data_IF_341342929708
#
_entry.id   IF_341342929708
#
_cell.length_a   1.000
_cell.length_b   1.000
_cell.length_c   1.000
_cell.angle_alpha   90.00
_cell.angle_beta   90.00
_cell.angle_gamma   90.00
#
_symmetry.space_group_name_H-M   'P 1'
#
loop_
_entity.id
_entity.type
_entity.pdbx_description
1 polymer ?
#
# COMPACT_ATOMS: atom_id res chain seq x y z
N UNK A 1 -1.35 -47.37 4.66
CA UNK A 1 -0.03 -46.19 5.59
C UNK A 1 1.06 -45.32 4.44
N UNK A 2 0.34 -45.65 3.22
CA UNK A 2 1.07 -44.49 2.33
C UNK A 2 0.23 -44.17 1.08
N UNK A 3 -1.17 -44.37 1.30
CA UNK A 3 -2.00 -43.84 0.20
C UNK A 3 -2.93 -42.53 0.34
N UNK A 4 -2.83 -42.44 2.46
CA UNK A 4 -3.68 -41.23 2.41
C UNK A 4 -3.27 -39.77 2.17
N UNK A 5 -1.65 -39.95 2.03
CA UNK A 5 -0.69 -38.20 1.66
C UNK A 5 -1.47 -37.94 0.29
N UNK A 6 -2.13 -38.45 -0.40
CA UNK A 6 -2.62 -37.50 -1.71
C UNK A 6 -3.91 -37.25 -2.18
N UNK A 7 -4.52 -37.03 -0.59
CA UNK A 7 -6.00 -36.79 -1.16
C UNK A 7 -5.76 -35.20 -0.77
N UNK A 8 -5.19 -34.70 -0.84
CA UNK A 8 -5.23 -33.45 -0.16
C UNK A 8 -4.76 -32.49 -1.79
N UNK A 9 -5.25 -32.71 -2.97
CA UNK A 9 -5.52 -32.11 -3.67
C UNK A 9 -6.87 -31.73 -4.39
N UNK A 10 -7.43 -31.22 -3.27
CA UNK A 10 -8.94 -30.29 -3.58
C UNK A 10 -8.92 -28.82 -3.14
N UNK A 11 -9.07 -28.33 -4.48
CA UNK A 11 -9.03 -26.60 -5.11
C UNK A 11 -8.31 -26.60 -5.75
N UNK A 12 -8.80 -26.21 -7.18
CA UNK A 12 -8.04 -25.57 -7.88
C UNK A 12 -7.96 -23.72 -8.22
N UNK A 13 -8.17 -23.33 -6.71
CA UNK A 13 -8.46 -21.73 -6.23
C UNK A 13 -6.79 -21.61 -6.12
N UNK A 14 -6.23 -20.36 -6.76
CA UNK A 14 -5.32 -19.71 -6.37
C UNK A 14 -5.26 -19.04 -4.81
N UNK A 15 -4.18 -19.26 -4.20
CA UNK A 15 -4.31 -18.74 -3.17
C UNK A 15 -4.35 -17.31 -2.89
N UNK A 16 -5.12 -17.08 -2.07
CA UNK A 16 -5.21 -15.21 -1.77
C UNK A 16 -4.30 -14.65 -1.05
N UNK A 17 -4.14 -13.31 -1.30
CA UNK A 17 -2.64 -12.31 -0.93
C UNK A 17 -2.48 -12.49 0.88
N UNK A 18 -3.74 -12.70 1.92
CA UNK A 18 -4.04 -13.01 2.77
C UNK A 18 -3.42 -14.22 3.82
N UNK A 19 -3.40 -15.43 2.29
CA UNK A 19 -2.52 -16.40 2.85
C UNK A 19 -1.23 -16.51 2.96
N UNK A 20 -1.15 -16.13 1.23
CA UNK A 20 0.05 -15.62 0.60
C UNK A 20 1.39 -14.98 1.97
N UNK A 21 0.46 -13.96 2.53
CA UNK A 21 0.96 -12.94 3.89
C UNK A 21 1.23 -13.51 4.89
N UNK A 22 0.37 -15.06 5.26
CA UNK A 22 0.55 -15.22 7.13
C UNK A 22 1.89 -15.52 7.26
N UNK A 23 1.86 -15.10 8.82
CA UNK A 23 2.93 -15.06 9.68
C UNK A 23 4.04 -13.60 9.20
N UNK A 24 3.10 -12.57 8.18
CA UNK A 24 4.03 -11.72 7.44
C UNK A 24 3.72 -10.17 7.61
N UNK A 25 3.21 -9.64 6.28
CA UNK A 25 2.74 -8.30 6.73
C UNK A 25 1.92 -7.71 5.17
N UNK A 26 0.94 -7.23 5.03
CA UNK A 26 0.29 -6.92 3.73
C UNK A 26 0.21 -5.57 3.74
N UNK A 27 0.80 -4.70 2.73
CA UNK A 27 0.43 -3.75 2.39
C UNK A 27 -0.97 -3.63 1.58
N UNK A 28 -2.01 -2.56 1.78
CA UNK A 28 -3.56 -2.15 0.97
C UNK A 28 -3.14 -0.77 1.10
N UNK A 29 -2.82 -0.93 -0.75
CA UNK A 29 -3.00 0.46 -1.44
C UNK A 29 -4.48 1.02 -1.37
N UNK A 30 -4.62 2.28 -1.32
CA UNK A 30 -5.86 3.15 -2.01
C UNK A 30 -7.11 2.47 -1.44
N UNK A 31 -7.12 2.10 0.12
CA UNK A 31 -8.19 1.01 0.83
C UNK A 31 -9.75 2.24 0.90
N UNK A 32 -9.36 3.37 0.55
CA UNK A 32 -10.50 4.34 0.74
C UNK A 32 -11.40 4.13 -0.33
N UNK A 33 -10.87 3.38 -1.82
CA UNK A 33 -11.75 3.13 -2.64
C UNK A 33 -12.47 1.53 -2.71
N UNK A 34 -11.99 0.85 -1.78
CA UNK A 34 -12.82 -0.37 -1.54
C UNK A 34 -13.91 -0.38 -1.45
N UNK A 35 -14.79 -1.56 -2.09
CA UNK A 35 -16.04 -1.33 -1.79
C UNK A 35 -16.79 -1.98 -0.57
N UNK A 36 -17.98 -1.53 -0.20
CA UNK A 36 -18.87 -1.84 1.14
C UNK A 36 -18.83 -3.14 1.24
N UNK A 37 -18.56 -4.33 0.88
CA UNK A 37 -18.98 -5.66 0.83
C UNK A 37 -17.69 -6.76 1.06
N UNK A 38 -16.27 -5.60 0.22
CA UNK A 38 -15.14 -6.18 0.57
C UNK A 38 -14.75 -4.96 1.74
N UNK A 39 -14.86 -4.29 2.13
CA UNK A 39 -14.50 -3.85 3.66
C UNK A 39 -15.05 -4.58 4.78
N UNK A 40 -16.63 -5.13 4.58
CA UNK A 40 -16.80 -5.91 5.62
C UNK A 40 -16.10 -7.23 5.76
N UNK A 41 -15.61 -8.02 4.58
CA UNK A 41 -14.93 -9.01 4.84
C UNK A 41 -13.31 -8.63 4.96
N UNK A 42 -13.10 -7.70 4.76
CA UNK A 42 -11.44 -7.25 5.73
C UNK A 42 -11.74 -7.21 6.95
N UNK A 43 -13.01 -6.52 7.35
CA UNK A 43 -12.97 -5.84 8.93
C UNK A 43 -13.16 -7.58 9.69
N UNK A 44 -14.22 -8.31 8.96
CA UNK A 44 -13.90 -10.22 9.64
C UNK A 44 -12.24 -10.17 9.66
N UNK A 45 -11.17 -10.23 8.92
CA UNK A 45 -10.10 -10.71 9.10
C UNK A 45 -9.43 -10.18 9.91
N UNK A 46 -9.83 -9.03 10.32
CA UNK A 46 -8.53 -8.17 11.22
C UNK A 46 -9.50 -8.27 12.39
N UNK A 47 -10.56 -8.99 12.64
CA UNK A 47 -11.51 -9.41 14.26
C UNK A 47 -11.34 -10.55 14.21
N UNK A 48 -11.69 -11.59 13.45
CA UNK A 48 -11.42 -12.65 13.89
C UNK A 48 -10.23 -13.59 13.54
N UNK A 49 -9.09 -12.99 12.74
CA UNK A 49 -7.86 -13.54 12.02
C UNK A 49 -8.25 -14.88 11.44
N UNK A 50 -9.13 -14.59 10.38
CA UNK A 50 -9.43 -16.33 9.69
C UNK A 50 -10.09 -15.25 8.32
N UNK A 51 -9.93 -16.13 6.98
CA UNK A 51 -10.51 -15.59 5.94
C UNK A 51 -11.47 -16.96 5.24
N UNK A 52 -12.16 -16.53 4.49
CA UNK A 52 -12.69 -17.86 3.27
C UNK A 52 -12.87 -17.80 2.23
N UNK A 53 -12.36 -18.63 1.54
CA UNK A 53 -12.03 -18.64 0.08
C UNK A 53 -13.48 -18.40 -0.60
N UNK A 54 -13.05 -17.46 -1.54
CA UNK A 54 -14.20 -17.34 -2.53
C UNK A 54 -14.92 -19.01 -2.95
N UNK A 55 -16.09 -18.97 -2.52
CA UNK A 55 -16.96 -20.53 -3.08
C UNK A 55 -16.76 -21.55 -1.69
N UNK A 56 -15.78 -21.31 -0.89
CA UNK A 56 -15.54 -21.95 0.20
C UNK A 56 -16.28 -21.69 1.45
N UNK A 57 -16.58 -22.53 2.15
CA UNK A 57 -17.40 -22.23 3.87
C UNK A 57 -16.46 -22.56 4.85
N UNK A 58 -14.93 -22.93 4.66
CA UNK A 58 -14.02 -23.33 5.83
C UNK A 58 -13.53 -21.58 6.00
N UNK A 59 -13.66 -21.68 7.43
CA UNK A 59 -12.47 -20.16 7.59
C UNK A 59 -11.19 -21.03 7.76
N UNK A 60 -9.80 -20.13 7.31
CA UNK A 60 -8.64 -20.08 7.63
C UNK A 60 -8.15 -19.54 8.36
N UNK A 61 -6.94 -19.67 9.42
CA UNK A 61 -6.67 -18.94 10.39
C UNK A 61 -5.28 -18.00 9.74
N UNK A 62 -5.42 -16.93 10.03
CA UNK A 62 -4.00 -16.04 9.44
C UNK A 62 -3.69 -15.26 10.69
N UNK A 63 -2.44 -15.22 10.60
CA UNK A 63 -1.75 -14.05 11.43
C UNK A 63 -0.94 -13.26 10.28
N UNK A 64 -1.39 -12.24 9.89
CA UNK A 64 -1.01 -10.97 8.94
C UNK A 64 -1.28 -9.45 9.59
N UNK A 65 0.33 -8.89 9.75
CA UNK A 65 -0.25 -7.91 10.06
C UNK A 65 -0.30 -6.69 8.76
N UNK A 66 -1.04 -5.74 8.69
CA UNK A 66 -1.67 -5.11 7.71
C UNK A 66 -1.43 -3.78 7.96
N UNK A 67 -0.79 -3.28 6.67
CA UNK A 67 -0.40 -1.54 6.65
C UNK A 67 -1.32 -1.08 5.53
N UNK A 68 -2.13 -0.16 5.76
CA UNK A 68 -2.88 0.60 4.52
C UNK A 68 -3.06 2.01 4.43
N UNK A 69 -2.34 2.16 2.57
CA UNK A 69 -2.75 3.49 2.51
C UNK A 69 -3.67 4.22 1.99
N UNK A 70 -3.99 5.16 1.76
CA UNK A 70 -5.06 6.08 1.09
C UNK A 70 -5.04 7.80 0.68
N UNK A 71 -4.88 8.06 -0.68
CA UNK A 71 -5.37 9.41 -0.46
C UNK A 71 -6.59 10.05 0.19
N UNK A 72 -7.52 9.26 -0.38
CA UNK A 72 -8.86 9.90 0.17
C UNK A 72 -9.19 10.15 1.61
N UNK A 73 -9.62 11.12 2.37
CA UNK A 73 -10.29 11.59 3.81
C UNK A 73 -11.38 10.63 3.95
N UNK A 74 -10.41 9.57 4.73
CA UNK A 74 -11.87 8.30 5.11
C UNK A 74 -12.67 8.72 6.40
N UNK A 75 -12.28 9.67 6.94
CA UNK A 75 -13.24 10.44 8.22
C UNK A 75 -14.71 11.15 7.15
N UNK A 76 -14.46 11.84 6.22
CA UNK A 76 -15.72 12.03 5.25
C UNK A 76 -16.24 11.10 4.57
N UNK A 77 -15.08 10.03 3.80
CA UNK A 77 -15.94 8.78 3.01
C UNK A 77 -16.81 8.10 4.44
N UNK A 78 -16.67 7.83 5.64
CA UNK A 78 -17.58 7.26 6.68
C UNK A 78 -18.68 8.44 6.93
N UNK A 79 -18.54 9.55 6.78
CA UNK A 79 -19.97 10.18 6.97
C UNK A 79 -20.74 10.37 5.47
N UNK A 80 -19.98 10.02 4.51
CA UNK A 80 -20.87 10.30 2.90
C UNK A 80 -21.37 8.49 2.77
N UNK A 81 -21.18 7.75 3.93
CA UNK A 81 -21.23 5.75 3.94
C UNK A 81 -20.54 4.95 3.08
N UNK A 82 -19.59 6.18 2.30
CA UNK A 82 -18.81 4.99 1.38
C UNK A 82 -17.06 3.92 2.10
N UNK A 83 -17.20 4.75 3.20
CA UNK A 83 -16.13 4.12 4.01
C UNK A 83 -17.05 3.54 5.68
N UNK A 84 -17.01 1.95 5.74
CA UNK A 84 -17.42 1.85 7.09
C UNK A 84 -17.04 2.26 8.35
N UNK A 85 -17.95 2.57 9.46
CA UNK A 85 -17.00 3.22 10.42
C UNK A 85 -16.44 2.43 11.35
N UNK A 86 -16.73 1.07 11.52
CA UNK A 86 -16.40 -0.24 11.83
C UNK A 86 -14.54 -0.32 11.92
N UNK A 87 -14.67 -0.01 10.15
CA UNK A 87 -13.41 -0.73 9.68
C UNK A 87 -12.44 0.23 10.00
N UNK A 88 -12.96 1.74 9.72
CA UNK A 88 -12.14 3.03 10.16
C UNK A 88 -11.88 3.13 11.26
N UNK A 89 -12.28 2.79 12.56
CA UNK A 89 -11.57 3.04 13.86
C UNK A 89 -11.04 1.73 14.21
N UNK A 90 -10.75 0.68 12.96
CA UNK A 90 -10.05 -0.72 13.66
C UNK A 90 -8.36 -0.53 12.45
N UNK A 91 -8.47 0.54 11.61
CA UNK A 91 -7.10 0.56 10.61
C UNK A 91 -6.83 2.46 11.58
N UNK A 92 -7.39 2.89 11.74
CA UNK A 92 -7.07 4.22 12.27
C UNK A 92 -6.54 4.37 13.67
N UNK A 93 -5.37 3.41 14.07
CA UNK A 93 -4.73 3.35 15.50
C UNK A 93 -3.31 3.70 15.84
N UNK A 94 -2.79 3.75 14.65
CA UNK A 94 -0.97 3.99 14.16
C UNK A 94 -1.54 5.01 12.82
N UNK A 95 -2.45 6.49 12.60
CA UNK A 95 -2.12 7.29 11.40
C UNK A 95 -0.36 7.99 11.19
N UNK A 96 -0.49 7.41 10.31
CA UNK A 96 1.55 8.02 9.46
C UNK A 96 0.47 8.98 8.41
N UNK A 97 0.65 10.52 8.75
CA UNK A 97 0.92 11.15 7.51
C UNK A 97 2.08 11.62 7.02
N UNK A 98 1.73 11.59 5.56
CA UNK A 98 2.94 11.51 4.49
C UNK A 98 2.55 13.13 3.63
N UNK A 99 3.30 14.02 4.06
CA UNK A 99 3.28 15.34 3.75
C UNK A 99 3.66 14.95 2.29
N UNK A 100 2.59 16.63 1.11
CA UNK A 100 3.13 16.34 -0.14
C UNK A 100 4.77 17.23 -0.18
N UNK A 101 5.28 16.99 -1.44
CA UNK A 101 6.44 17.17 -1.38
C UNK A 101 6.90 19.02 -1.43
N UNK A 102 5.57 19.65 -1.76
CA UNK A 102 5.77 21.40 -1.58
C UNK A 102 5.35 21.33 -0.05
N UNK A 103 5.57 21.02 0.86
CA UNK A 103 5.42 20.83 2.47
C UNK A 103 6.72 20.23 2.71
N UNK A 104 7.74 20.03 2.19
CA UNK A 104 8.89 19.43 2.41
C UNK A 104 9.89 19.42 1.60
N UNK A 105 10.18 20.92 0.79
CA UNK A 105 11.28 20.71 0.25
C UNK A 105 12.74 20.81 0.84
N UNK A 106 13.25 21.04 2.02
CA UNK A 106 14.21 20.20 2.46
C UNK A 106 14.69 18.71 1.79
N UNK A 107 13.73 18.03 1.49
CA UNK A 107 14.36 16.86 1.13
C UNK A 107 14.34 16.99 -0.66
N UNK A 108 14.35 17.58 -1.10
CA UNK A 108 14.85 18.10 -2.82
C UNK A 108 15.48 17.97 -3.00
N UNK A 109 16.90 17.49 -2.47
CA UNK A 109 18.30 17.19 -2.64
C UNK A 109 18.65 16.22 -2.73
N UNK A 110 18.34 15.86 -1.69
CA UNK A 110 18.51 13.87 -1.23
C UNK A 110 17.61 13.32 -2.35
N UNK A 111 16.25 13.96 -2.42
CA UNK A 111 15.68 13.23 -3.61
C UNK A 111 16.54 13.06 -5.10
N UNK A 112 16.21 14.55 -5.26
CA UNK A 112 17.44 14.69 -6.76
C UNK A 112 18.61 13.79 -6.90
N UNK A 113 19.37 13.70 -6.11
CA UNK A 113 20.60 12.44 -5.90
C UNK A 113 20.54 11.52 -6.03
N UNK A 114 19.00 10.78 -5.15
CA UNK A 114 18.89 9.61 -5.45
C UNK A 114 18.39 8.95 -6.57
N UNK A 115 17.48 9.82 -7.32
CA UNK A 115 17.19 9.48 -8.85
C UNK A 115 18.45 9.68 -9.75
N UNK A 116 18.97 10.31 -9.59
CA UNK A 116 20.14 10.91 -10.72
C UNK A 116 20.87 9.14 -10.08
N UNK A 117 21.55 8.66 -9.17
CA UNK A 117 21.88 7.43 -8.50
C UNK A 117 21.27 6.57 -9.63
N UNK A 118 20.13 5.73 -8.67
CA UNK A 118 19.02 5.39 -9.85
C UNK A 118 19.36 5.24 -11.23
N UNK A 119 19.09 6.13 -11.74
CA UNK A 119 19.06 6.24 -13.30
C UNK A 119 20.79 6.37 -13.93
N UNK A 120 21.25 6.62 -13.21
CA UNK A 120 22.98 6.58 -13.83
C UNK A 120 22.94 4.78 -13.72
N UNK A 121 22.67 3.79 -12.58
CA UNK A 121 22.49 2.57 -12.63
C UNK A 121 21.44 2.16 -13.43
N UNK A 122 20.51 2.35 -13.83
CA UNK A 122 19.42 1.83 -14.64
C UNK A 122 20.13 1.81 -16.36
N UNK A 123 20.85 3.00 -17.02
CA UNK A 123 20.57 3.26 -18.05
C UNK A 123 22.07 3.60 -17.92
N UNK A 124 23.16 3.15 -17.11
CA UNK A 124 24.72 3.04 -17.61
C UNK A 124 24.77 5.05 -18.02
N UNK A 125 24.28 5.40 -17.27
CA UNK A 125 25.44 6.98 -17.39
C UNK A 125 26.19 7.36 -16.10
N UNK A 126 26.78 8.58 -15.72
CA UNK A 126 27.42 9.41 -15.53
C UNK A 126 26.93 10.77 -14.95
N UNK A 127 26.03 10.78 -14.36
CA UNK A 127 25.55 12.67 -13.82
C UNK A 127 25.72 12.38 -12.52
N UNK A 128 26.96 13.50 -12.22
CA UNK A 128 27.45 13.38 -11.31
C UNK A 128 26.75 14.58 -10.03
N UNK A 129 25.63 14.92 -10.46
CA UNK A 129 24.62 15.95 -9.79
C UNK A 129 23.80 16.96 -10.59
N UNK A 130 23.70 18.10 -9.85
CA UNK A 130 22.27 19.10 -10.26
C UNK A 130 22.93 20.60 -10.74
N UNK A 131 23.01 20.98 -11.53
CA UNK A 131 23.31 22.42 -11.47
C UNK A 131 22.54 22.98 -10.08
N UNK A 132 23.08 23.87 -9.50
CA UNK A 132 22.70 24.81 -8.36
C UNK A 132 21.25 25.41 -8.68
N UNK A 133 21.15 26.46 -10.37
CA UNK A 133 20.35 27.04 -10.48
C UNK A 133 19.00 26.08 -11.06
N UNK A 134 19.39 24.80 -11.15
CA UNK A 134 18.34 23.71 -11.46
C UNK A 134 17.72 23.76 -10.55
N UNK A 135 18.66 23.54 -9.36
CA UNK A 135 18.05 22.64 -7.90
C UNK A 135 17.28 23.70 -7.38
N UNK A 136 17.39 25.29 -7.78
CA UNK A 136 16.22 26.28 -7.17
C UNK A 136 15.15 25.92 -8.10
N UNK A 137 15.23 26.25 -9.33
CA UNK A 137 13.98 25.80 -10.27
C UNK A 137 12.96 24.63 -9.90
N UNK A 138 13.38 23.56 -9.56
CA UNK A 138 12.64 22.42 -8.30
C UNK A 138 12.24 22.93 -7.50
N UNK A 139 13.11 23.27 -6.46
CA UNK A 139 12.78 23.52 -5.38
C UNK A 139 11.29 24.77 -5.28
N UNK A 140 11.23 25.67 -6.42
CA UNK A 140 10.03 26.65 -6.69
C UNK A 140 8.92 26.03 -7.10
N UNK A 141 8.71 25.08 -7.72
CA UNK A 141 7.44 24.49 -8.01
C UNK A 141 6.96 23.68 -7.45
N UNK A 142 6.03 23.50 -7.44
CA UNK A 142 4.73 23.06 -6.45
C UNK A 142 4.54 21.65 -6.35
N UNK A 143 4.73 20.81 -7.30
CA UNK A 143 4.89 19.21 -7.49
C UNK A 143 3.65 18.81 -7.12
N UNK A 144 2.47 19.13 -7.74
CA UNK A 144 0.99 18.70 -7.59
C UNK A 144 1.01 16.77 -7.78
N UNK A 145 1.69 16.48 -8.32
CA UNK A 145 2.50 15.04 -8.71
C UNK A 145 3.45 14.37 -7.37
N UNK A 146 4.09 14.98 -6.88
CA UNK A 146 4.96 14.60 -6.07
C UNK A 146 6.65 14.30 -6.60
N UNK A 147 6.86 13.08 -5.34
CA UNK A 147 8.08 12.29 -6.34
C UNK A 147 7.79 11.55 -7.35
N UNK A 148 6.58 11.29 -7.94
CA UNK A 148 6.18 10.31 -8.76
C UNK A 148 6.38 11.39 -10.24
N UNK A 149 6.40 12.56 -10.06
CA UNK A 149 6.14 13.75 -11.00
C UNK A 149 7.18 14.34 -11.12
N UNK A 150 8.33 14.53 -10.07
CA UNK A 150 10.02 14.49 -9.78
C UNK A 150 10.44 13.48 -10.42
N UNK A 151 10.61 12.43 -10.96
CA UNK A 151 11.13 11.30 -11.44
C UNK A 151 10.75 10.92 -12.57
N UNK A 152 9.89 11.76 -13.30
CA UNK A 152 9.54 11.77 -15.07
C UNK A 152 10.12 13.09 -15.30
N UNK A 153 10.81 13.82 -14.88
CA UNK A 153 10.94 15.08 -15.72
C UNK A 153 12.62 14.78 -15.65
#
# INVERSE_FOLDING_TARGET
MREEHLLEQKGLGKRGLFEEANKGTIFLDEIGVMSLNLQAKLLRVLQEKEIVKVGGSSPINVDVRIISATNIDLKNAVKEGRFREDLYYRLYVIPIFIPPLRERKEDMPLLVNTLIRKYNQDFGRNIRGILPEALNLLLDYHWPGNVRELENV
#
